data_IF_367081549920
#
_entry.id   IF_367081549920
#
_cell.length_a   1.000
_cell.length_b   1.000
_cell.length_c   1.000
_cell.angle_alpha   90.00
_cell.angle_beta   90.00
_cell.angle_gamma   90.00
#
_symmetry.space_group_name_H-M   'P 1'
#
loop_
_entity.id
_entity.type
_entity.pdbx_description
1 polymer ?
#
# COMPACT_ATOMS: atom_id res chain seq x y z
N UNK A 1 -1.27 -25.52 4.62
CA UNK A 1 -2.79 -24.92 3.98
C UNK A 1 -2.08 -23.75 3.75
N UNK A 2 -1.94 -23.75 1.67
CA UNK A 2 -1.82 -22.63 1.35
C UNK A 2 -2.46 -21.53 1.73
N UNK A 3 -2.21 -20.44 2.20
CA UNK A 3 -2.71 -18.82 2.22
C UNK A 3 -3.44 -18.83 1.07
N UNK A 4 -4.75 -18.79 0.96
CA UNK A 4 -5.14 -18.27 -0.42
C UNK A 4 -5.40 -17.12 -0.15
N UNK A 5 -4.27 -15.98 -1.04
CA UNK A 5 -3.61 -14.71 -0.59
C UNK A 5 -5.12 -13.63 -1.19
N UNK A 6 -5.49 -12.81 0.21
CA UNK A 6 -6.69 -12.28 0.05
C UNK A 6 -6.27 -11.28 -0.75
N UNK A 7 -6.82 -11.02 -1.91
CA UNK A 7 -5.96 -9.86 -3.13
C UNK A 7 -6.97 -8.12 -2.18
N UNK A 8 -6.03 -7.56 -1.95
CA UNK A 8 -6.70 -6.48 -1.51
C UNK A 8 -6.42 -5.80 -2.58
N UNK A 9 -7.45 -4.42 -3.06
CA UNK A 9 -7.00 -3.97 -3.73
C UNK A 9 -6.58 -1.76 -3.60
N UNK A 10 -6.56 -2.16 -2.36
CA UNK A 10 -5.67 -0.88 -1.73
C UNK A 10 -4.11 -1.12 -1.33
N UNK A 11 -3.54 -0.19 -0.92
CA UNK A 11 -2.18 -0.08 -1.34
C UNK A 11 -1.98 0.95 0.17
N UNK A 12 -0.84 0.71 0.92
CA UNK A 12 -0.45 1.94 1.75
C UNK A 12 -0.48 3.28 1.13
N UNK A 13 -0.84 4.34 1.82
CA UNK A 13 -0.76 5.71 0.92
C UNK A 13 -1.59 6.27 0.67
N UNK A 14 -2.61 5.21 0.12
CA UNK A 14 -4.06 5.00 -0.43
C UNK A 14 -4.71 6.59 -0.46
N UNK A 15 -5.23 7.63 -0.56
CA UNK A 15 -6.10 8.48 0.18
C UNK A 15 -7.82 7.78 -0.14
N UNK A 16 -8.25 7.31 0.77
CA UNK A 16 -9.90 6.84 0.79
C UNK A 16 -10.58 8.00 1.68
N UNK A 17 -11.95 6.87 1.46
CA UNK A 17 -13.63 7.86 2.45
C UNK A 17 -13.86 7.05 3.20
N UNK A 18 -14.23 6.73 4.51
CA UNK A 18 -15.52 5.96 4.61
C UNK A 18 -16.94 6.46 4.21
N UNK A 19 -17.07 5.60 3.14
CA UNK A 19 -18.82 5.34 2.30
C UNK A 19 -19.82 5.93 2.99
N UNK A 20 -19.45 5.53 4.67
CA UNK A 20 -20.62 5.55 5.94
C UNK A 20 -20.89 6.78 6.27
N UNK A 21 -19.60 7.28 6.63
CA UNK A 21 -19.26 8.73 7.57
C UNK A 21 -19.10 9.58 6.30
N UNK A 22 -18.68 9.87 4.95
CA UNK A 22 -18.14 10.40 4.09
C UNK A 22 -17.12 11.49 4.99
N UNK A 23 -16.07 10.67 5.10
CA UNK A 23 -15.17 11.38 5.88
C UNK A 23 -13.53 11.06 5.29
N UNK A 24 -12.81 11.56 4.76
CA UNK A 24 -11.63 11.31 4.51
C UNK A 24 -10.54 10.88 5.11
N UNK A 25 -9.93 9.54 5.04
CA UNK A 25 -9.03 8.73 5.50
C UNK A 25 -7.54 8.79 4.70
N UNK A 26 -6.35 8.03 5.16
CA UNK A 26 -5.16 7.19 4.25
C UNK A 26 -5.51 6.54 5.01
N UNK A 27 -4.73 5.06 4.04
CA UNK A 27 -4.79 3.89 4.56
C UNK A 27 -3.48 3.32 4.85
N UNK A 28 -3.33 3.06 6.19
CA UNK A 28 -2.18 2.80 6.67
C UNK A 28 -1.22 1.34 6.51
N UNK A 29 -2.31 0.12 5.88
CA UNK A 29 -1.90 -0.91 5.96
C UNK A 29 -2.96 -1.80 5.28
N UNK A 30 -2.84 -2.76 4.37
CA UNK A 30 -3.32 -3.70 3.50
C UNK A 30 -2.95 -4.98 3.27
N UNK A 31 -3.43 -5.29 4.75
CA UNK A 31 -3.05 -6.91 5.15
C UNK A 31 -3.47 -8.35 4.72
N UNK A 32 -3.25 -8.91 3.96
CA UNK A 32 -3.06 -10.62 3.87
C UNK A 32 -4.40 -11.21 4.94
N UNK A 33 -5.50 -10.55 5.06
CA UNK A 33 -6.19 -10.88 6.19
C UNK A 33 -7.78 -10.46 5.44
N UNK A 34 -8.86 -11.58 5.91
CA UNK A 34 -9.84 -11.09 5.81
C UNK A 34 -11.08 -10.77 6.95
N UNK A 35 -11.82 -10.17 6.59
CA UNK A 35 -12.85 -9.18 7.65
C UNK A 35 -13.15 -10.87 8.81
N UNK A 36 -12.91 -12.51 8.31
CA UNK A 36 -13.27 -13.35 9.12
C UNK A 36 -11.97 -13.55 10.46
N UNK A 37 -11.03 -13.82 9.28
CA UNK A 37 -9.47 -13.47 10.34
C UNK A 37 -9.43 -12.21 11.38
N UNK A 38 -9.83 -11.00 10.96
CA UNK A 38 -9.25 -10.35 11.62
C UNK A 38 -10.28 -10.48 12.90
N UNK A 39 -11.88 -10.25 12.43
CA UNK A 39 -12.45 -10.55 13.60
C UNK A 39 -12.62 -11.65 14.72
N UNK A 40 -12.66 -12.69 14.26
CA UNK A 40 -11.51 -13.94 15.48
C UNK A 40 -10.35 -13.38 16.08
N UNK A 41 -9.66 -13.07 15.78
CA UNK A 41 -7.92 -12.35 16.09
C UNK A 41 -8.47 -11.21 17.06
N UNK A 42 -9.68 -10.54 16.51
CA UNK A 42 -9.54 -9.43 17.55
C UNK A 42 -10.92 -9.54 18.67
N UNK A 43 -11.67 -10.76 18.99
CA UNK A 43 -12.73 -11.00 19.35
C UNK A 43 -13.97 -10.19 19.00
N UNK A 44 -14.31 -9.11 17.89
CA UNK A 44 -14.81 -8.33 17.54
C UNK A 44 -15.81 -8.94 16.00
N UNK A 45 -17.08 -8.52 15.98
CA UNK A 45 -17.80 -9.10 14.86
C UNK A 45 -17.39 -7.88 13.99
N UNK A 46 -16.80 -7.74 13.04
CA UNK A 46 -16.76 -6.57 11.86
C UNK A 46 -17.76 -6.27 10.77
N UNK A 47 -18.45 -7.30 10.67
CA UNK A 47 -19.39 -7.25 9.88
C UNK A 47 -20.81 -6.45 9.98
N UNK A 48 -20.91 -6.75 11.18
CA UNK A 48 -22.14 -6.15 12.34
C UNK A 48 -22.09 -4.76 12.70
N UNK A 49 -20.60 -4.29 12.24
CA UNK A 49 -20.63 -3.11 12.94
C UNK A 49 -20.52 -1.77 12.14
N UNK A 50 -21.09 -0.93 12.47
CA UNK A 50 -21.58 0.70 12.07
C UNK A 50 -21.42 0.96 10.29
N UNK A 51 -22.30 -0.25 10.22
CA UNK A 51 -22.79 0.20 9.04
C UNK A 51 -22.59 -0.72 7.56
N UNK A 52 -21.34 -1.53 8.83
CA UNK A 52 -20.63 -2.44 6.99
C UNK A 52 -21.40 -3.40 6.06
N UNK A 53 -22.76 -3.76 7.16
CA UNK A 53 -23.66 -4.66 6.27
C UNK A 53 -24.64 -4.03 5.60
N UNK A 54 -24.52 -2.70 5.72
CA UNK A 54 -25.07 -2.05 4.50
C UNK A 54 -24.57 -1.82 2.79
N UNK A 55 -23.11 -2.29 2.97
CA UNK A 55 -22.21 -1.87 1.94
C UNK A 55 -21.60 -3.02 1.65
N UNK A 56 -22.82 -4.61 1.64
CA UNK A 56 -22.45 -5.82 1.21
C UNK A 56 -21.12 -6.47 1.45
N UNK A 57 -21.18 -6.05 2.88
CA UNK A 57 -19.69 -6.68 3.97
C UNK A 57 -20.24 -8.13 3.70
N UNK A 58 -18.73 -9.12 3.69
CA UNK A 58 -18.89 -10.34 3.78
C UNK A 58 -17.50 -10.80 4.54
N UNK A 59 -17.80 -12.05 5.25
CA UNK A 59 -16.41 -12.36 5.90
C UNK A 59 -14.94 -13.07 5.30
N UNK A 60 -15.40 -12.81 4.15
CA UNK A 60 -14.55 -13.47 3.25
C UNK A 60 -13.66 -12.36 2.56
N UNK A 61 -14.15 -11.21 2.68
CA UNK A 61 -13.64 -9.48 1.94
C UNK A 61 -12.31 -9.42 2.52
N UNK A 62 -11.12 -8.98 2.24
CA UNK A 62 -10.63 -8.30 2.57
C UNK A 62 -10.67 -7.33 3.38
N UNK A 63 -10.21 -6.92 4.36
CA UNK A 63 -9.62 -5.60 5.33
C UNK A 63 -8.44 -4.53 4.93
N UNK A 64 -8.74 -3.51 5.44
CA UNK A 64 -7.93 -2.39 5.40
C UNK A 64 -8.20 -1.38 6.61
N UNK A 65 -6.69 -1.30 7.00
CA UNK A 65 -6.00 -0.73 8.60
C UNK A 65 -6.38 1.23 7.76
N UNK A 66 -7.07 1.99 8.30
CA UNK A 66 -7.17 3.00 8.15
C UNK A 66 -6.95 4.38 8.99
N UNK A 67 -7.18 5.88 8.49
CA UNK A 67 -6.36 6.95 9.56
C UNK A 67 -7.09 8.22 9.44
N UNK A 68 -8.62 8.52 10.45
CA UNK A 68 -8.75 10.00 9.73
C UNK A 68 -8.00 10.83 9.70
N UNK A 69 -8.61 11.64 8.98
CA UNK A 69 -7.68 12.97 8.42
C UNK A 69 -8.13 14.12 8.27
N UNK A 70 -9.63 14.21 8.72
CA UNK A 70 -10.56 15.29 8.67
C UNK A 70 -10.43 16.62 8.43
N UNK A 71 -9.41 16.99 9.24
CA UNK A 71 -8.56 18.24 10.02
C UNK A 71 -7.13 18.24 9.92
N UNK A 72 -6.41 19.58 8.91
CA UNK A 72 -5.38 19.30 9.02
C UNK A 72 -4.35 19.82 10.22
N UNK A 73 -5.43 20.17 11.20
CA UNK A 73 -5.10 20.64 12.89
C UNK A 73 -5.40 19.49 13.71
N UNK A 74 -5.94 18.34 13.28
CA UNK A 74 -5.87 17.19 13.99
C UNK A 74 -4.65 15.98 14.32
N UNK A 75 -4.31 15.95 15.06
CA UNK A 75 -3.76 14.79 14.98
C UNK A 75 -3.72 13.59 15.58
N UNK A 76 -3.71 12.74 13.94
CA UNK A 76 -4.70 11.01 14.69
C UNK A 76 -3.60 10.60 15.29
N UNK A 77 -4.51 10.00 16.63
CA UNK A 77 -4.01 9.02 17.32
C UNK A 77 -4.95 7.63 17.50
N UNK A 78 -5.56 7.27 16.74
CA UNK A 78 -6.22 5.88 16.48
C UNK A 78 -6.58 5.69 15.37
N UNK A 79 -6.06 4.10 15.23
CA UNK A 79 -6.61 3.49 13.40
C UNK A 79 -7.35 2.67 13.52
N UNK A 80 -8.16 2.33 12.56
CA UNK A 80 -9.52 1.55 12.15
C UNK A 80 -9.45 0.74 11.14
N UNK A 81 -9.44 -0.86 11.46
CA UNK A 81 -9.73 -1.43 10.48
C UNK A 81 -11.07 -1.61 9.65
N UNK A 82 -11.25 -1.55 8.46
CA UNK A 82 -12.73 -1.43 7.60
C UNK A 82 -12.65 -2.79 6.79
N UNK A 83 -13.92 -3.39 6.24
CA UNK A 83 -13.78 -4.05 5.54
C UNK A 83 -13.91 -3.22 3.86
N UNK A 84 -12.78 -3.61 2.83
CA UNK A 84 -12.76 -2.98 1.76
C UNK A 84 -14.10 -2.65 1.04
N UNK A 85 -15.35 -3.13 0.85
CA UNK A 85 -16.72 -2.88 0.53
C UNK A 85 -16.98 -1.33 0.92
N UNK A 86 -16.78 -0.78 2.18
CA UNK A 86 -16.88 0.53 2.81
C UNK A 86 -16.17 1.38 2.60
N UNK A 87 -14.78 1.09 1.96
CA UNK A 87 -14.12 2.25 1.43
C UNK A 87 -14.09 2.61 0.42
N UNK A 88 -14.20 3.64 -0.12
CA UNK A 88 -13.90 4.30 -1.36
C UNK A 88 -13.11 4.79 -1.60
N UNK A 89 -11.69 4.85 -2.71
CA UNK A 89 -10.53 5.12 -3.42
C UNK A 89 -11.16 6.86 -3.74
N UNK A 90 -10.07 7.67 -3.52
CA UNK A 90 -9.89 9.57 -3.65
C UNK A 90 -8.62 8.97 -5.00
N UNK A 91 -9.57 9.28 -6.13
CA UNK A 91 -9.00 9.14 -7.47
C UNK A 91 -7.61 10.44 -8.18
N UNK A 92 -7.05 10.64 -6.56
CA UNK A 92 -5.83 11.66 -6.87
C UNK A 92 -5.16 11.31 -8.02
N UNK A 93 -4.44 9.98 -8.12
CA UNK A 93 -3.68 9.22 -9.14
C UNK A 93 -3.79 9.70 -10.68
N UNK A 94 -5.19 10.04 -10.79
CA UNK A 94 -5.39 10.65 -12.09
C UNK A 94 -4.37 11.81 -12.51
N UNK A 95 -3.98 12.58 -11.21
CA UNK A 95 -2.68 13.82 -11.68
C UNK A 95 -1.48 13.44 -11.28
N UNK A 96 -1.14 12.08 -11.20
CA UNK A 96 0.33 11.11 -11.47
C UNK A 96 0.32 10.31 -12.38
N UNK A 97 -0.42 10.94 -13.28
CA UNK A 97 -0.24 9.83 -14.78
C UNK A 97 -1.00 8.62 -14.39
N UNK A 98 -1.73 8.34 -13.46
CA UNK A 98 -2.33 7.30 -12.96
C UNK A 98 -1.83 6.47 -11.78
N UNK A 99 -0.57 6.90 -11.46
CA UNK A 99 0.13 6.08 -10.58
C UNK A 99 -0.24 6.35 -9.30
N UNK A 100 -0.45 5.52 -8.18
CA UNK A 100 -0.06 5.78 -6.90
C UNK A 100 0.68 6.64 -6.22
N UNK A 101 0.24 7.24 -5.26
CA UNK A 101 1.20 7.85 -4.58
C UNK A 101 2.20 7.76 -3.72
N UNK A 102 1.85 6.73 -3.39
CA UNK A 102 3.04 5.67 -2.22
C UNK A 102 3.96 4.63 -3.35
N UNK A 103 3.92 4.56 -4.21
CA UNK A 103 4.28 3.99 -5.04
C UNK A 103 5.28 5.13 -6.03
N UNK A 104 4.99 6.34 -5.84
CA UNK A 104 5.90 7.22 -6.39
C UNK A 104 7.11 7.67 -5.27
N UNK A 105 6.23 7.48 -3.88
CA UNK A 105 7.66 7.22 -3.05
C UNK A 105 8.58 6.59 -3.04
N UNK A 106 8.34 5.47 -3.04
CA UNK A 106 8.77 3.89 -3.20
C UNK A 106 9.92 3.86 -4.21
N UNK A 107 9.33 4.14 -5.56
CA UNK A 107 10.19 4.57 -6.25
C UNK A 107 11.16 5.58 -5.92
N UNK A 108 10.61 6.72 -5.79
CA UNK A 108 12.20 7.64 -5.57
C UNK A 108 12.90 6.89 -4.57
N UNK A 109 12.70 5.88 -3.36
CA UNK A 109 13.33 5.72 -2.59
C UNK A 109 14.94 4.64 -3.14
N UNK A 110 13.97 3.79 -3.84
CA UNK A 110 14.39 2.68 -4.74
C UNK A 110 15.50 2.68 -5.93
N UNK A 111 14.81 4.39 -6.63
CA UNK A 111 16.36 4.45 -7.52
C UNK A 111 16.96 5.50 -6.62
N UNK A 112 17.03 6.02 -5.59
CA UNK A 112 18.31 6.32 -5.56
C UNK A 112 18.88 5.42 -4.36
N UNK A 113 18.64 4.62 -3.30
CA UNK A 113 19.20 3.75 -3.26
C UNK A 113 19.95 2.59 -4.12
N UNK A 114 19.28 2.31 -5.58
CA UNK A 114 20.14 1.51 -6.36
C UNK A 114 21.36 2.67 -6.53
N UNK A 115 20.83 3.53 -7.04
CA UNK A 115 22.58 4.64 -7.22
C UNK A 115 23.25 5.02 -5.96
N UNK A 116 22.99 4.69 -5.03
CA UNK A 116 24.05 4.83 -3.74
C UNK A 116 24.52 2.92 -4.18
N UNK A 117 23.96 1.85 -4.25
CA UNK A 117 24.39 0.65 -3.77
C UNK A 117 24.95 0.41 -5.36
N UNK A 118 25.28 1.14 -6.30
CA UNK A 118 26.20 1.05 -7.39
C UNK A 118 27.59 1.62 -7.31
N UNK A 119 27.13 2.40 -5.98
CA UNK A 119 29.02 3.17 -6.09
C UNK A 119 29.36 2.10 -5.26
N UNK A 120 28.96 1.63 -4.38
CA UNK A 120 29.64 1.42 -2.96
C UNK A 120 29.90 -0.56 -2.30
N UNK A 121 29.15 -1.36 -3.24
CA UNK A 121 28.43 -2.69 -2.84
C UNK A 121 27.64 -3.48 -3.77
N UNK A 122 27.83 -4.27 -4.13
CA UNK A 122 27.04 -5.52 -5.35
C UNK A 122 26.20 -6.59 -4.17
N UNK A 123 26.44 -6.81 -3.03
CA UNK A 123 25.40 -7.50 -2.38
C UNK A 123 24.23 -6.38 -1.44
N UNK A 124 24.91 -5.26 -1.23
CA UNK A 124 23.35 -4.46 -0.86
C UNK A 124 22.45 -4.50 -1.96
N UNK A 125 22.95 -4.03 -3.51
CA UNK A 125 21.99 -3.98 -4.84
C UNK A 125 21.31 -5.53 -4.86
N UNK A 126 21.94 -6.79 -4.17
CA UNK A 126 20.64 -7.68 -4.40
C UNK A 126 20.19 -7.75 -3.66
N UNK A 127 20.35 -7.50 -2.52
CA UNK A 127 19.26 -7.36 -0.93
C UNK A 127 18.09 -6.56 -1.61
N UNK A 128 18.24 -5.32 -2.18
CA UNK A 128 17.28 -4.20 -2.48
C UNK A 128 16.59 -4.84 -3.49
N UNK A 129 16.89 -5.49 -4.53
CA UNK A 129 16.35 -6.38 -5.61
C UNK A 129 15.05 -7.20 -5.18
N UNK A 130 15.68 -8.15 -4.28
CA UNK A 130 15.20 -9.13 -3.70
C UNK A 130 13.93 -8.43 -2.81
N UNK A 131 14.20 -7.54 -2.01
CA UNK A 131 13.05 -6.97 -1.11
C UNK A 131 11.72 -6.15 -2.11
N UNK A 132 12.33 -5.62 -3.08
CA UNK A 132 11.64 -4.91 -3.78
C UNK A 132 10.96 -5.73 -5.05
N UNK A 133 10.80 -6.69 -5.33
CA UNK A 133 10.05 -7.44 -5.99
C UNK A 133 9.76 -7.36 -7.32
N UNK A 134 9.84 -6.51 -8.20
CA UNK A 134 10.01 -5.79 -9.05
C UNK A 134 10.76 -5.69 -10.59
N UNK A 135 10.09 -6.12 -11.50
CA UNK A 135 10.26 -6.20 -12.78
C UNK A 135 10.68 -4.78 -13.43
N UNK A 136 9.34 -3.65 -13.42
CA UNK A 136 9.07 -2.47 -13.88
C UNK A 136 9.92 -1.28 -13.08
N UNK A 137 10.92 -1.16 -11.88
CA UNK A 137 11.47 -0.07 -11.52
C UNK A 137 12.76 -0.85 -11.93
N UNK A 138 13.39 -1.85 -11.86
CA UNK A 138 14.84 -2.81 -12.27
C UNK A 138 14.88 -1.52 -13.85
N UNK A 139 14.29 -1.83 -14.66
CA UNK A 139 14.40 -1.00 -15.78
C UNK A 139 14.68 0.51 -16.02
N UNK A 140 14.15 1.21 -15.00
CA UNK A 140 14.23 2.20 -14.79
C UNK A 140 15.62 2.81 -14.05
N UNK A 141 15.68 1.76 -13.03
CA UNK A 141 16.84 2.61 -12.32
C UNK A 141 18.47 1.58 -13.58
N UNK A 142 18.22 0.97 -14.18
CA UNK A 142 19.41 0.44 -14.94
C UNK A 142 19.54 1.77 -15.97
N UNK A 143 18.18 2.34 -16.31
CA UNK A 143 18.66 3.49 -17.26
C UNK A 143 19.22 4.71 -16.53
N UNK A 144 18.79 4.83 -15.60
CA UNK A 144 19.47 5.74 -14.16
C UNK A 144 21.09 5.41 -14.08
N UNK A 145 21.55 4.73 -13.56
CA UNK A 145 22.89 4.38 -13.34
C UNK A 145 23.98 4.22 -14.58
N UNK A 146 22.89 3.87 -16.16
CA UNK A 146 23.37 4.14 -17.36
C UNK A 146 23.73 5.80 -17.44
N UNK A 147 22.66 6.30 -17.21
CA UNK A 147 22.92 7.84 -17.52
C UNK A 147 23.97 8.19 -16.24
N UNK A 148 24.05 7.86 -15.30
CA UNK A 148 25.18 7.99 -14.54
C UNK A 148 26.82 7.50 -14.38
N UNK A 149 26.49 7.20 -15.52
CA UNK A 149 28.32 6.56 -16.38
C UNK A 149 28.86 5.02 -15.07
N UNK A 150 27.50 4.51 -14.37
CA UNK A 150 27.46 3.49 -13.34
C UNK A 150 27.14 2.12 -13.78
N UNK A 151 27.47 1.78 -15.10
CA UNK A 151 26.68 0.54 -15.50
C UNK A 151 28.10 -0.47 -14.96
N UNK A 152 27.70 -1.47 -14.17
CA UNK A 152 28.34 -2.80 -14.02
C UNK A 152 27.54 -3.60 -15.07
N UNK A 153 28.88 -3.86 -16.20
CA UNK A 153 28.34 -5.11 -17.42
C UNK A 153 27.82 -6.01 -16.38
N UNK A 154 26.85 -6.82 -16.75
CA UNK A 154 25.97 -7.98 -16.11
C UNK A 154 24.58 -7.37 -15.52
N UNK A 155 23.95 -7.80 -16.50
CA UNK A 155 22.35 -8.06 -16.93
C UNK A 155 22.52 -9.14 -17.57
#
# INVERSE_FOLDING_TARGET
>A
MTMSDVENSFQIGDPVMDAAQGRPMVVLDAPDETVADWSDANGYNLTSNYANSKFGCTDDEPVVECVYVSDVRSEPSKTYTFPVSRIRLIDVHHADDGRRVGARAVRAFLVEAFVVATAEEREALKAICEAAGWASVKDEALEFAKAAGEVPEYV
#
